data_IF_239747531778
#
_entry.id   IF_239747531778
#
_cell.length_a   1.000
_cell.length_b   1.000
_cell.length_c   1.000
_cell.angle_alpha   90.00
_cell.angle_beta   90.00
_cell.angle_gamma   90.00
#
_symmetry.space_group_name_H-M   'P 1'
#
loop_
_entity.id
_entity.type
_entity.pdbx_description
1 polymer ?
#
# COMPACT_ATOMS: atom_id res chain seq x y z
N UNK A 1 -48.34 -23.22 22.83
CA UNK A 1 -48.77 -21.80 22.59
C UNK A 1 -47.69 -20.80 21.31
N UNK A 2 -48.48 -20.07 20.72
CA UNK A 2 -47.45 -19.06 19.66
C UNK A 2 -46.38 -18.31 20.51
N UNK A 3 -44.91 -18.01 19.97
CA UNK A 3 -44.23 -16.98 20.36
C UNK A 3 -45.53 -15.50 20.25
N UNK A 4 -44.44 -14.55 21.25
CA UNK A 4 -45.13 -13.45 21.62
C UNK A 4 -45.52 -12.72 20.30
N UNK A 5 -44.69 -12.60 19.46
CA UNK A 5 -44.79 -12.09 17.84
C UNK A 5 -46.08 -12.60 16.90
N UNK A 6 -46.59 -13.65 18.02
CA UNK A 6 -47.96 -14.64 16.71
C UNK A 6 -47.13 -15.44 16.21
N UNK A 7 -46.06 -16.24 15.86
CA UNK A 7 -45.40 -16.97 14.62
C UNK A 7 -45.50 -18.28 15.63
N UNK A 8 -46.20 -19.30 14.85
CA UNK A 8 -46.78 -20.97 15.26
C UNK A 8 -45.28 -21.93 15.26
N UNK A 9 -44.83 -21.22 14.49
CA UNK A 9 -43.45 -21.68 13.97
C UNK A 9 -41.85 -21.78 15.84
N UNK A 10 -41.99 -22.17 16.43
CA UNK A 10 -40.80 -21.91 17.14
C UNK A 10 -39.55 -22.81 17.35
N UNK A 11 -38.72 -21.90 17.53
CA UNK A 11 -37.49 -22.30 17.47
C UNK A 11 -36.38 -22.78 18.69
N UNK A 12 -36.70 -22.01 19.53
CA UNK A 12 -36.80 -22.53 20.78
C UNK A 12 -37.81 -22.84 21.59
N UNK A 13 -37.99 -23.62 21.89
CA UNK A 13 -39.79 -24.39 22.76
C UNK A 13 -39.41 -23.89 23.98
N UNK A 14 -38.25 -24.08 24.94
CA UNK A 14 -38.37 -23.87 26.36
C UNK A 14 -38.28 -22.27 26.36
N UNK A 15 -38.17 -21.67 25.65
CA UNK A 15 -38.63 -20.27 25.89
C UNK A 15 -39.91 -19.27 24.88
N UNK A 16 -40.52 -20.60 24.66
CA UNK A 16 -41.92 -19.90 23.59
C UNK A 16 -41.00 -19.08 22.58
N UNK A 17 -40.03 -18.88 21.84
CA UNK A 17 -39.48 -18.41 20.93
C UNK A 17 -39.29 -18.70 19.58
N UNK A 18 -39.89 -17.87 18.52
CA UNK A 18 -39.58 -18.12 17.06
C UNK A 18 -37.87 -17.57 17.24
N UNK A 19 -37.65 -17.98 16.02
CA UNK A 19 -36.30 -17.36 15.38
C UNK A 19 -35.69 -15.91 15.24
N UNK A 20 -36.55 -15.25 15.02
CA UNK A 20 -36.60 -13.93 14.91
C UNK A 20 -36.57 -13.30 16.32
N UNK A 21 -37.66 -13.70 16.96
CA UNK A 21 -37.42 -13.13 18.49
C UNK A 21 -36.24 -13.67 19.60
N UNK A 22 -35.77 -14.77 19.29
CA UNK A 22 -34.65 -15.46 19.53
C UNK A 22 -33.50 -14.61 19.22
N UNK A 23 -33.50 -14.63 18.25
CA UNK A 23 -32.24 -13.27 17.55
C UNK A 23 -32.48 -12.20 18.29
N UNK A 24 -33.57 -11.44 18.44
CA UNK A 24 -33.90 -10.22 18.86
C UNK A 24 -33.12 -10.59 20.44
N UNK A 25 -33.63 -11.36 20.74
CA UNK A 25 -32.98 -11.29 22.22
C UNK A 25 -32.15 -11.32 22.31
N UNK A 26 -31.22 -12.43 22.00
CA UNK A 26 -29.80 -12.89 21.40
C UNK A 26 -29.01 -11.39 21.70
N UNK A 27 -29.31 -10.42 20.73
CA UNK A 27 -29.04 -9.36 20.38
C UNK A 27 -29.13 -8.00 21.23
N UNK A 28 -30.06 -8.01 21.95
CA UNK A 28 -30.42 -7.18 22.60
C UNK A 28 -29.62 -7.91 24.07
N UNK A 29 -28.97 -8.87 24.74
CA UNK A 29 -28.73 -9.46 26.03
C UNK A 29 -27.10 -9.12 25.44
N UNK A 30 -26.34 -9.06 23.81
CA UNK A 30 -24.96 -9.54 24.00
C UNK A 30 -24.47 -8.04 24.69
N UNK A 31 -23.73 -8.54 25.45
CA UNK A 31 -22.82 -7.23 26.15
C UNK A 31 -21.94 -6.98 25.30
N UNK A 32 -22.31 -5.15 25.40
CA UNK A 32 -21.72 -3.95 24.65
C UNK A 32 -20.12 -4.41 24.72
N UNK A 33 -19.43 -4.59 23.95
CA UNK A 33 -17.91 -4.72 24.67
C UNK A 33 -17.46 -3.28 23.70
N UNK A 34 -17.50 -2.61 25.22
CA UNK A 34 -16.56 -1.31 24.47
C UNK A 34 -15.50 -1.39 24.16
N UNK A 35 -15.20 -1.98 23.34
CA UNK A 35 -13.56 -1.92 22.82
C UNK A 35 -12.83 -0.49 23.40
N UNK A 36 -11.86 -0.82 24.25
CA UNK A 36 -11.08 0.32 24.50
C UNK A 36 -10.14 0.77 23.81
N UNK A 37 -10.50 1.77 23.16
CA UNK A 37 -9.15 2.28 21.97
C UNK A 37 -7.69 2.12 22.23
N UNK A 38 -6.95 1.50 22.17
CA UNK A 38 -6.09 1.33 22.52
C UNK A 38 -4.72 2.28 22.25
N UNK A 39 -4.07 3.00 23.23
CA UNK A 39 -3.56 4.34 23.18
C UNK A 39 -2.42 4.07 21.62
N UNK A 40 -3.00 5.51 20.69
CA UNK A 40 -1.53 5.38 19.48
C UNK A 40 -0.06 5.22 20.24
N UNK A 41 0.39 4.21 19.06
CA UNK A 41 1.47 4.05 19.42
C UNK A 41 2.26 5.33 19.32
N UNK A 42 3.21 5.53 20.09
CA UNK A 42 3.88 6.98 20.63
C UNK A 42 5.00 6.36 19.23
N UNK A 43 4.90 7.17 17.89
CA UNK A 43 6.29 6.90 16.90
C UNK A 43 7.70 7.50 17.55
N UNK A 44 8.34 6.67 17.41
CA UNK A 44 10.02 6.61 17.73
C UNK A 44 10.85 7.62 17.69
N UNK A 45 10.89 9.00 17.81
CA UNK A 45 11.45 10.51 16.85
C UNK A 45 12.15 9.84 16.18
N UNK A 46 12.75 8.82 15.74
CA UNK A 46 13.55 8.12 14.18
C UNK A 46 12.69 8.17 13.10
N UNK A 47 11.90 7.63 13.66
CA UNK A 47 10.61 7.00 12.48
C UNK A 47 9.97 8.33 12.13
N UNK A 48 9.89 9.43 12.82
CA UNK A 48 9.11 10.67 12.92
C UNK A 48 10.42 11.29 11.80
N UNK A 49 11.57 11.54 12.08
CA UNK A 49 12.47 12.32 11.30
C UNK A 49 12.29 11.53 9.72
N UNK A 50 12.70 10.23 9.71
CA UNK A 50 13.12 9.37 8.14
C UNK A 50 11.30 9.79 7.56
N UNK A 51 10.37 9.58 8.13
CA UNK A 51 9.11 10.10 6.99
C UNK A 51 8.90 11.67 6.78
N UNK A 52 9.75 12.86 7.46
CA UNK A 52 10.36 14.08 7.35
C UNK A 52 10.95 14.32 6.12
N UNK A 53 12.02 13.19 6.16
CA UNK A 53 13.20 13.53 5.14
C UNK A 53 12.89 12.99 3.68
N UNK A 54 11.68 11.80 4.18
CA UNK A 54 10.93 11.52 2.65
C UNK A 54 9.91 12.20 2.26
N UNK A 55 9.38 12.77 3.05
CA UNK A 55 8.18 14.23 2.34
C UNK A 55 9.01 15.23 1.83
N UNK A 56 10.10 15.35 2.33
CA UNK A 56 11.24 16.36 1.63
C UNK A 56 11.18 15.76 0.41
N UNK A 57 11.81 14.93 0.28
CA UNK A 57 12.95 14.21 -1.08
C UNK A 57 11.36 14.22 -2.30
N UNK A 58 10.37 13.57 -1.28
CA UNK A 58 9.15 13.77 -2.78
C UNK A 58 8.96 14.97 -2.82
N UNK A 59 8.80 16.12 -2.13
CA UNK A 59 8.11 16.98 -2.68
C UNK A 59 9.33 17.83 -3.98
N UNK A 60 10.30 17.58 -3.56
CA UNK A 60 11.67 18.31 -4.12
C UNK A 60 11.47 17.21 -5.51
N UNK A 61 11.45 15.83 -5.55
CA UNK A 61 11.06 15.18 -7.14
C UNK A 61 10.03 15.74 -7.86
N UNK A 62 8.88 16.37 -6.99
CA UNK A 62 7.82 16.47 -7.70
C UNK A 62 7.53 17.87 -8.23
N UNK A 63 9.01 18.83 -7.72
CA UNK A 63 8.55 20.07 -8.04
C UNK A 63 9.71 20.03 -9.14
N UNK A 64 10.39 19.28 -9.65
CA UNK A 64 11.38 19.20 -10.79
C UNK A 64 10.89 18.12 -11.33
N UNK A 65 9.91 17.43 -11.38
CA UNK A 65 9.23 16.30 -12.06
C UNK A 65 7.94 16.91 -12.80
N UNK A 66 7.53 17.51 -13.84
CA UNK A 66 6.43 17.66 -14.35
C UNK A 66 5.87 16.49 -15.00
N UNK A 67 6.23 15.92 -15.71
CA UNK A 67 5.75 15.00 -16.40
C UNK A 67 6.62 13.09 -15.96
N UNK A 68 5.65 12.28 -16.38
CA UNK A 68 5.76 11.29 -16.49
C UNK A 68 7.13 11.45 -16.76
N UNK A 69 8.26 10.38 -16.23
CA UNK A 69 9.44 9.93 -17.02
C UNK A 69 9.87 8.83 -18.36
N UNK A 70 8.33 8.02 -18.22
CA UNK A 70 8.06 7.23 -19.26
C UNK A 70 7.08 6.79 -19.94
N UNK A 71 5.61 7.33 -20.00
CA UNK A 71 4.89 8.39 -21.24
C UNK A 71 4.68 9.82 -21.69
N UNK A 72 5.32 10.80 -20.35
CA UNK A 72 5.80 12.19 -20.67
C UNK A 72 4.41 12.84 -20.08
N UNK A 73 3.02 12.04 -19.72
CA UNK A 73 1.95 12.81 -19.06
C UNK A 73 2.01 13.54 -17.70
N UNK A 74 1.23 14.84 -17.91
CA UNK A 74 1.30 15.61 -16.55
C UNK A 74 0.88 15.34 -15.46
N UNK A 75 -0.58 14.43 -16.09
CA UNK A 75 -1.79 13.41 -14.85
C UNK A 75 -1.18 12.51 -14.02
N UNK A 76 -1.97 12.61 -12.79
CA UNK A 76 -1.82 11.46 -11.80
C UNK A 76 -0.18 11.09 -11.69
N UNK A 77 0.60 12.12 -10.81
CA UNK A 77 2.20 11.60 -11.05
C UNK A 77 2.32 11.46 -9.69
N UNK A 78 2.71 9.98 -9.61
CA UNK A 78 3.45 9.05 -8.21
C UNK A 78 5.22 9.10 -8.14
N UNK A 79 5.78 9.56 -7.07
CA UNK A 79 6.83 8.96 -6.88
C UNK A 79 6.91 7.23 -6.25
N UNK A 80 8.05 7.14 -7.41
CA UNK A 80 8.31 5.84 -7.05
C UNK A 80 9.87 5.30 -6.67
N UNK A 81 10.01 4.28 -5.96
CA UNK A 81 11.22 4.12 -5.70
C UNK A 81 11.82 3.56 -6.41
N UNK A 82 13.14 3.43 -6.76
CA UNK A 82 14.25 2.56 -7.43
C UNK A 82 14.15 1.09 -6.65
N UNK A 83 14.72 1.32 -5.96
CA UNK A 83 15.47 0.82 -4.50
C UNK A 83 14.37 0.41 -3.63
N UNK A 84 13.67 -0.59 -3.14
CA UNK A 84 12.38 -0.77 -2.36
C UNK A 84 13.08 0.03 -0.91
N UNK A 85 12.05 0.82 -0.71
CA UNK A 85 12.02 1.28 1.08
C UNK A 85 12.52 0.12 1.84
N UNK A 86 11.43 -1.10 1.93
CA UNK A 86 11.41 -2.06 2.74
C UNK A 86 13.04 -2.80 2.77
N UNK A 87 13.51 -2.98 1.45
CA UNK A 87 15.22 -3.60 1.54
C UNK A 87 15.73 -2.58 1.90
N UNK A 88 15.87 -1.62 1.07
CA UNK A 88 17.15 -0.36 1.36
C UNK A 88 16.36 0.81 1.75
N UNK A 89 15.86 0.74 2.88
CA UNK A 89 15.31 1.83 3.79
C UNK A 89 16.11 3.66 4.08
N UNK A 90 17.87 3.13 4.27
CA UNK A 90 18.74 4.10 3.64
C UNK A 90 18.57 5.01 2.73
N UNK A 91 17.88 4.53 1.65
CA UNK A 91 17.75 5.42 0.20
C UNK A 91 16.57 5.91 0.03
N UNK A 92 15.77 5.06 1.18
CA UNK A 92 14.24 5.86 1.06
C UNK A 92 14.23 7.52 0.88
N UNK A 93 15.05 8.26 1.21
CA UNK A 93 14.84 9.73 1.20
C UNK A 93 15.94 10.17 0.33
N UNK A 94 16.93 9.45 -0.34
CA UNK A 94 17.74 9.71 -1.19
C UNK A 94 16.89 10.40 -3.08
N UNK A 95 16.96 11.78 -3.30
CA UNK A 95 16.44 12.22 -4.38
C UNK A 95 16.59 11.44 -5.54
N UNK A 96 17.74 10.73 -5.74
CA UNK A 96 18.09 10.20 -7.10
C UNK A 96 17.36 8.62 -6.91
N UNK A 97 16.62 8.27 -5.88
CA UNK A 97 16.40 6.59 -5.55
C UNK A 97 14.84 7.02 -6.24
N UNK A 98 14.52 7.87 -6.45
CA UNK A 98 13.04 8.52 -6.79
C UNK A 98 12.51 9.02 -8.15
N UNK A 99 11.86 7.86 -9.00
CA UNK A 99 11.05 8.49 -10.00
C UNK A 99 9.59 8.22 -10.51
N UNK A 100 9.20 9.89 -10.87
CA UNK A 100 7.87 9.77 -10.97
C UNK A 100 7.17 9.09 -12.12
N UNK A 101 6.50 8.58 -12.16
CA UNK A 101 5.54 7.81 -13.07
C UNK A 101 4.17 8.42 -13.05
N UNK A 102 3.29 7.83 -14.08
CA UNK A 102 2.09 8.40 -13.64
C UNK A 102 1.36 6.93 -13.14
N UNK A 103 -0.31 7.13 -12.45
CA UNK A 103 -0.37 6.34 -11.51
C UNK A 103 -1.17 5.46 -12.23
N UNK A 104 -1.56 5.57 -13.14
CA UNK A 104 -2.12 4.97 -13.81
C UNK A 104 -1.64 3.72 -14.92
N UNK A 105 -0.77 4.10 -15.57
CA UNK A 105 -0.22 3.16 -16.63
C UNK A 105 0.81 2.68 -15.75
N UNK A 106 1.83 3.63 -15.73
CA UNK A 106 3.62 3.10 -15.48
C UNK A 106 3.66 3.08 -14.82
N UNK A 107 3.46 3.58 -13.22
CA UNK A 107 3.64 2.95 -12.06
C UNK A 107 3.43 1.76 -11.76
N UNK A 108 2.10 0.97 -12.14
CA UNK A 108 1.53 -0.30 -11.75
C UNK A 108 2.45 -1.68 -12.47
N UNK A 109 3.41 -0.84 -14.21
CA UNK A 109 4.24 -1.74 -14.78
C UNK A 109 5.42 -1.81 -14.10
N UNK A 110 5.78 -0.61 -13.83
CA UNK A 110 6.89 -0.39 -13.07
C UNK A 110 7.28 -1.76 -11.38
N UNK A 111 6.23 -1.52 -11.11
CA UNK A 111 6.17 -2.35 -9.48
C UNK A 111 6.07 -3.88 -9.96
N UNK A 112 4.76 -3.82 -10.64
CA UNK A 112 4.61 -5.75 -10.77
C UNK A 112 4.79 -6.34 -12.25
N UNK A 113 5.12 -5.51 -13.46
CA UNK A 113 5.76 -6.32 -14.48
C UNK A 113 6.66 -5.52 -14.85
N UNK A 114 7.81 -5.83 -14.45
CA UNK A 114 8.78 -5.03 -14.87
C UNK A 114 9.48 -6.06 -16.35
N UNK A 115 9.28 -6.85 -16.99
CA UNK A 115 9.06 -7.82 -18.55
C UNK A 115 8.96 -6.71 -19.45
N UNK A 116 7.79 -6.35 -19.01
CA UNK A 116 6.78 -5.28 -20.21
C UNK A 116 7.07 -4.13 -19.98
N UNK A 117 7.40 -3.59 -18.87
CA UNK A 117 7.75 -1.85 -18.71
C UNK A 117 8.85 -1.94 -19.52
N UNK A 118 9.85 -3.07 -19.08
CA UNK A 118 11.73 -2.76 -19.83
C UNK A 118 10.75 -2.35 -21.44
N UNK A 119 10.29 -3.36 -21.86
CA UNK A 119 9.94 -3.55 -23.45
C UNK A 119 9.22 -1.90 -23.82
N UNK A 120 8.51 -1.56 -23.05
CA UNK A 120 7.32 -0.45 -23.63
C UNK A 120 8.66 0.68 -23.47
N UNK A 121 9.34 0.78 -22.19
CA UNK A 121 10.10 1.85 -21.55
C UNK A 121 11.31 1.68 -21.64
N UNK A 122 12.79 1.49 -22.51
CA UNK A 122 13.56 0.92 -22.24
C UNK A 122 14.63 1.75 -21.85
N UNK A 123 14.36 2.99 -21.99
CA UNK A 123 15.46 4.41 -21.74
C UNK A 123 15.37 4.72 -19.78
N UNK A 124 13.57 4.49 -19.65
CA UNK A 124 13.46 4.58 -18.39
C UNK A 124 13.77 2.95 -17.14
N UNK A 125 14.00 2.20 -17.95
CA UNK A 125 14.66 1.02 -17.53
C UNK A 125 15.93 1.08 -17.61
N UNK A 126 16.89 1.67 -18.61
CA UNK A 126 18.26 1.68 -18.44
C UNK A 126 18.22 2.94 -17.44
N UNK A 127 17.64 4.28 -16.88
CA UNK A 127 17.74 4.84 -15.59
C UNK A 127 17.52 4.38 -14.54
N UNK A 128 17.17 3.22 -14.70
CA UNK A 128 16.46 2.08 -13.34
C UNK A 128 17.54 1.42 -13.17
N UNK A 129 18.57 0.83 -13.72
CA UNK A 129 19.94 -0.02 -13.96
C UNK A 129 20.70 0.84 -13.29
N UNK A 130 21.04 2.51 -13.88
CA UNK A 130 22.22 3.09 -13.55
C UNK A 130 21.87 3.54 -12.00
N UNK A 131 20.71 4.12 -11.51
CA UNK A 131 20.60 4.29 -10.63
C UNK A 131 20.72 3.05 -9.58
N UNK A 132 20.19 2.25 -9.57
CA UNK A 132 20.53 0.37 -8.58
C UNK A 132 22.14 0.01 -8.66
N UNK A 133 23.10 0.84 -10.12
CA UNK A 133 24.59 0.58 -9.95
C UNK A 133 25.25 1.48 -9.31
N UNK A 134 24.60 2.69 -9.11
CA UNK A 134 25.64 3.71 -8.31
C UNK A 134 25.17 3.62 -6.82
N UNK A 135 23.74 3.01 -6.65
CA UNK A 135 23.56 2.93 -4.91
C UNK A 135 23.62 1.99 -4.24
N UNK A 136 23.83 1.01 -5.18
CA UNK A 136 23.57 -0.91 -4.55
C UNK A 136 24.36 -1.41 -5.49
N UNK A 137 25.71 -0.87 -5.70
CA UNK A 137 26.24 -2.16 -7.13
C UNK A 137 25.53 -3.86 -6.58
N UNK A 138 26.28 -4.53 -5.70
CA UNK A 138 25.60 -5.80 -5.20
C UNK A 138 24.52 -6.12 -5.56
N UNK A 139 23.43 -5.43 -5.18
CA UNK A 139 22.10 -5.39 -5.73
C UNK A 139 21.72 -5.69 -7.29
N UNK A 140 22.42 -4.67 -7.81
CA UNK A 140 22.26 -4.47 -9.21
C UNK A 140 22.98 -5.59 -9.97
N UNK A 141 23.82 -6.21 -9.88
CA UNK A 141 24.12 -7.26 -10.06
C UNK A 141 23.41 -8.55 -10.13
N UNK A 142 22.91 -8.64 -9.09
CA UNK A 142 21.85 -9.63 -8.45
C UNK A 142 20.17 -9.52 -9.71
N UNK A 143 20.11 -8.36 -9.43
CA UNK A 143 18.80 -8.03 -10.34
C UNK A 143 18.98 -7.89 -11.82
N UNK A 144 20.42 -7.40 -12.83
CA UNK A 144 20.61 -7.78 -13.61
C UNK A 144 20.41 -9.05 -13.96
N UNK A 145 20.84 -10.38 -13.37
CA UNK A 145 21.19 -11.81 -13.79
C UNK A 145 20.06 -11.99 -13.94
N UNK A 146 18.94 -11.56 -12.94
CA UNK A 146 17.78 -12.20 -13.05
C UNK A 146 16.42 -11.50 -14.04
N UNK A 147 16.52 -10.65 -14.55
CA UNK A 147 15.72 -9.74 -15.23
C UNK A 147 16.34 -9.02 -16.92
N UNK A 148 17.99 -9.30 -17.12
CA UNK A 148 18.48 -9.18 -18.46
C UNK A 148 18.77 -10.11 -18.90
N UNK A 149 18.38 -11.53 -18.42
CA UNK A 149 18.76 -13.17 -19.08
C UNK A 149 17.51 -12.35 -20.69
#
# INVERSE_FOLDING_TARGET
MPCACGCTKLENRDLQLCASCNKARRVAERPVAIKERKPLAVMSAKRTVALKDRRVAYRQVKEVSTCCAACGTTRNLTPSHVLTQKQFPQHAANPLNIVVLCGDRCHPLWEHNKTLFRELCPQVWEIKMNIMQVLEPAYYLQFKDKHNA
#
